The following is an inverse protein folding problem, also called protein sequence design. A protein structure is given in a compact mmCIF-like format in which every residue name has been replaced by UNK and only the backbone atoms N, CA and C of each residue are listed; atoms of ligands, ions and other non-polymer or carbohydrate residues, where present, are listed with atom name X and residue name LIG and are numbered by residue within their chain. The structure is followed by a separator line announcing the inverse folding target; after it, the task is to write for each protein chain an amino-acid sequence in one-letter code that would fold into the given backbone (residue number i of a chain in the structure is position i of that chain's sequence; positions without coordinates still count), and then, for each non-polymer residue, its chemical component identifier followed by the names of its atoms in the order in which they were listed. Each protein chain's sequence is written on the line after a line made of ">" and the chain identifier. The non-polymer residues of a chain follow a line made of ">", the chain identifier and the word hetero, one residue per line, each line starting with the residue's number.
data_IF_636506805300
#
_entry.id   IF_636506805300
#
_cell.length_a   1.000
_cell.length_b   1.000
_cell.length_c   1.000
_cell.angle_alpha   90.00
_cell.angle_beta   90.00
_cell.angle_gamma   90.00
#
_symmetry.space_group_name_H-M   'P 1'
#
loop_
_entity.id
_entity.type
_entity.pdbx_description
1 polymer ?
#
# COMPACT_ATOMS: atom_id res chain seq x y z
N UNK A 1 -14.95 -28.97 22.58
CA UNK A 1 -14.11 -28.91 21.67
C UNK A 1 -13.35 -27.22 21.64
N UNK A 2 -12.36 -27.56 22.18
CA UNK A 2 -11.81 -26.03 22.11
C UNK A 2 -11.53 -25.54 20.78
N UNK A 3 -12.13 -24.35 20.71
CA UNK A 3 -11.42 -23.96 19.33
C UNK A 3 -10.25 -23.22 19.25
N UNK A 4 -9.28 -23.96 17.93
CA UNK A 4 -8.19 -23.36 18.38
C UNK A 4 -8.00 -21.61 17.74
N UNK A 5 -7.47 -20.87 18.99
CA UNK A 5 -7.68 -19.57 18.62
C UNK A 5 -6.52 -18.56 17.72
N UNK A 6 -7.29 -18.78 16.48
CA UNK A 6 -6.41 -17.66 15.59
C UNK A 6 -6.27 -16.64 15.84
N UNK A 7 -5.56 -16.09 16.14
CA UNK A 7 -5.31 -14.64 16.56
C UNK A 7 -4.32 -13.97 15.22
N UNK A 8 -5.27 -12.58 14.75
CA UNK A 8 -3.99 -11.87 14.14
C UNK A 8 -3.55 -10.45 14.75
N UNK A 9 -2.19 -10.28 14.40
CA UNK A 9 -1.53 -9.11 15.43
C UNK A 9 -1.09 -8.84 14.78
N UNK A 10 -0.97 -6.77 14.27
CA UNK A 10 -0.97 -5.96 13.61
C UNK A 10 -0.24 -4.69 14.08
N UNK A 11 1.20 -5.05 14.06
CA UNK A 11 2.29 -4.02 14.36
C UNK A 11 2.29 -2.99 13.08
N UNK A 12 2.01 -1.47 13.76
CA UNK A 12 2.08 -0.50 12.94
C UNK A 12 2.77 0.73 13.20
N UNK A 13 4.01 0.04 12.10
CA UNK A 13 5.21 0.58 12.23
C UNK A 13 5.09 2.73 11.97
N UNK A 14 5.93 3.01 12.86
CA UNK A 14 5.78 4.88 13.06
C UNK A 14 6.54 5.07 11.70
N UNK A 15 5.70 5.51 10.35
CA UNK A 15 5.23 5.41 9.39
C UNK A 15 5.24 7.09 8.65
N UNK A 16 5.19 7.85 9.48
CA UNK A 16 4.80 9.21 9.47
C UNK A 16 3.61 9.21 7.90
N UNK A 17 3.53 10.07 7.15
CA UNK A 17 3.02 10.05 6.04
C UNK A 17 2.35 8.71 4.95
N UNK A 18 3.28 7.51 5.71
CA UNK A 18 3.63 6.47 4.73
C UNK A 18 2.82 5.18 5.70
N UNK A 19 2.92 3.95 4.97
CA UNK A 19 2.46 2.72 5.20
C UNK A 19 3.69 1.64 5.72
N UNK A 20 3.60 1.03 6.76
CA UNK A 20 4.56 0.20 7.10
C UNK A 20 3.87 -1.00 8.35
N UNK A 21 3.49 -2.19 7.92
CA UNK A 21 2.75 -3.01 9.22
C UNK A 21 3.44 -4.29 9.50
N UNK A 22 3.38 -5.11 9.77
CA UNK A 22 3.73 -6.03 10.61
C UNK A 22 2.84 -7.20 11.33
N UNK A 23 2.08 -7.48 10.00
CA UNK A 23 0.89 -8.62 10.59
C UNK A 23 1.27 -10.20 10.94
N UNK A 24 1.20 -10.72 11.75
CA UNK A 24 0.99 -11.59 12.29
C UNK A 24 0.28 -12.41 13.03
N UNK A 25 0.07 -14.01 12.26
CA UNK A 25 -0.91 -14.43 11.95
C UNK A 25 -0.59 -15.85 12.50
N UNK A 26 -1.27 -16.26 14.25
CA UNK A 26 -0.94 -17.46 14.13
C UNK A 26 -2.02 -18.83 14.66
N UNK A 27 -1.79 -19.38 13.95
CA UNK A 27 -2.57 -20.54 13.41
C UNK A 27 -2.01 -21.64 13.97
N UNK A 28 -2.69 -22.59 15.01
CA UNK A 28 -2.18 -24.02 15.88
C UNK A 28 -0.47 -23.72 16.18
N UNK A 29 0.57 -24.30 15.41
CA UNK A 29 2.03 -24.40 15.97
C UNK A 29 2.74 -23.36 14.84
N UNK A 30 1.73 -22.84 14.04
CA UNK A 30 2.52 -21.78 12.90
C UNK A 30 2.34 -20.30 13.11
N UNK A 31 3.43 -19.53 12.75
CA UNK A 31 3.65 -18.07 13.17
C UNK A 31 3.87 -18.04 11.06
N UNK A 32 2.87 -17.00 10.73
CA UNK A 32 2.77 -16.85 9.69
C UNK A 32 3.18 -14.80 9.89
N UNK A 33 4.31 -14.49 8.85
CA UNK A 33 4.44 -13.06 9.18
C UNK A 33 4.19 -12.25 8.14
N UNK A 34 4.04 -11.30 7.54
CA UNK A 34 3.54 -10.17 6.56
C UNK A 34 3.94 -9.27 6.93
N UNK A 35 5.36 -8.65 6.40
CA UNK A 35 5.59 -7.04 5.84
C UNK A 35 4.73 -6.52 4.92
N UNK A 36 4.19 -6.08 5.41
CA UNK A 36 3.39 -4.56 3.87
C UNK A 36 3.53 -3.22 3.73
N UNK A 37 4.69 -3.08 2.79
CA UNK A 37 5.23 -1.82 2.73
C UNK A 37 6.02 -1.43 3.52
N UNK A 38 7.13 -0.39 3.50
CA UNK A 38 7.98 -0.45 4.59
C UNK A 38 8.42 1.10 5.25
N UNK A 39 7.76 2.18 4.31
CA UNK A 39 6.94 3.28 4.98
C UNK A 39 8.44 4.25 4.14
N UNK A 40 9.39 5.31 4.54
CA UNK A 40 10.37 5.52 3.55
C UNK A 40 11.31 5.15 4.63
N UNK A 41 13.14 6.03 4.32
CA UNK A 41 13.95 5.11 4.49
C UNK A 41 14.55 5.38 5.84
N UNK A 42 13.61 6.17 6.92
CA UNK A 42 14.08 6.51 8.53
C UNK A 42 13.00 5.77 8.99
N UNK A 43 12.00 5.00 8.72
CA UNK A 43 11.16 4.05 9.21
C UNK A 43 11.86 2.97 9.13
N UNK A 44 12.39 2.49 7.98
CA UNK A 44 13.03 1.64 7.81
C UNK A 44 14.35 1.40 9.21
N UNK A 45 15.02 2.55 9.36
CA UNK A 45 16.19 2.62 10.28
C UNK A 45 15.78 2.31 11.45
N UNK A 46 14.93 3.18 11.87
CA UNK A 46 14.64 3.42 13.29
C UNK A 46 13.97 2.66 13.88
N UNK A 47 12.91 1.73 12.79
CA UNK A 47 11.53 1.26 13.90
C UNK A 47 11.68 -0.58 12.84
N UNK A 48 11.44 -0.64 11.39
CA UNK A 48 11.71 -2.09 10.94
C UNK A 48 12.59 -2.33 11.49
N UNK A 49 13.73 -2.54 10.68
CA UNK A 49 15.32 -2.76 11.06
C UNK A 49 16.08 -3.67 12.73
N UNK A 50 15.48 -2.59 13.88
CA UNK A 50 15.84 -2.97 15.05
C UNK A 50 14.61 -4.23 15.15
N UNK A 51 13.71 -4.33 15.04
CA UNK A 51 12.71 -5.28 14.93
C UNK A 51 12.68 -6.93 14.10
N UNK A 52 12.77 -6.57 13.14
CA UNK A 52 13.90 -7.65 12.13
C UNK A 52 14.63 -8.40 12.63
N UNK A 53 15.51 -7.45 13.30
CA UNK A 53 16.87 -8.43 14.03
C UNK A 53 16.21 -8.79 14.84
N UNK A 54 15.75 -8.17 15.64
CA UNK A 54 14.72 -9.21 16.79
C UNK A 54 14.65 -10.42 16.46
N UNK A 55 13.58 -10.39 15.64
CA UNK A 55 12.90 -11.36 15.19
C UNK A 55 13.44 -12.68 14.36
N UNK A 56 14.43 -12.38 13.61
CA UNK A 56 15.83 -12.96 13.40
C UNK A 56 16.69 -13.70 14.10
N UNK A 57 16.56 -13.06 15.26
CA UNK A 57 17.33 -13.74 16.73
C UNK A 57 16.66 -14.88 17.70
N UNK A 58 15.02 -14.56 17.14
CA UNK A 58 13.82 -15.65 17.73
C UNK A 58 13.92 -16.57 16.68
N UNK A 59 14.85 -17.03 15.82
CA UNK A 59 14.45 -17.28 14.21
C UNK A 59 13.01 -17.78 13.70
N UNK A 60 12.42 -16.61 13.70
CA UNK A 60 11.58 -15.84 12.69
C UNK A 60 12.16 -15.73 11.74
N UNK A 61 11.13 -15.86 10.66
CA UNK A 61 11.28 -15.11 9.34
C UNK A 61 10.04 -14.02 8.69
N UNK A 62 10.00 -13.31 7.59
CA UNK A 62 9.17 -12.91 6.91
C UNK A 62 8.91 -13.77 5.70
N UNK A 63 7.51 -14.52 6.22
CA UNK A 63 6.66 -15.21 4.82
C UNK A 63 6.35 -14.29 3.50
N UNK A 64 5.59 -13.15 3.95
CA UNK A 64 5.33 -12.55 2.80
C UNK A 64 5.90 -11.21 3.19
N UNK A 65 6.54 -10.49 2.18
CA UNK A 65 7.56 -9.18 2.06
C UNK A 65 6.08 -8.61 0.75
N UNK A 66 4.75 -8.19 1.06
CA UNK A 66 4.28 -7.19 -0.10
C UNK A 66 4.65 -5.65 -0.17
N UNK A 67 4.66 -5.41 -1.55
CA UNK A 67 5.21 -3.71 -1.57
C UNK A 67 3.88 -3.37 -2.56
N UNK A 68 3.09 -2.37 -2.02
CA UNK A 68 2.10 -1.75 -2.80
C UNK A 68 1.83 -1.44 -3.92
N UNK A 69 2.78 -0.49 -4.02
CA UNK A 69 3.14 0.31 -4.99
C UNK A 69 4.41 1.53 -4.89
N UNK A 70 4.84 1.72 -5.86
CA UNK A 70 6.01 3.00 -6.34
C UNK A 70 5.69 3.95 -5.60
N UNK A 71 5.80 4.32 -4.29
CA UNK A 71 6.04 5.76 -3.94
C UNK A 71 6.72 5.39 -2.86
N UNK A 72 7.38 6.82 -2.07
CA UNK A 72 8.47 7.14 -1.42
C UNK A 72 8.04 6.84 -0.09
N UNK A 73 7.26 7.10 0.30
CA UNK A 73 6.27 6.77 1.88
C UNK A 73 5.64 5.20 1.98
N UNK A 74 5.99 4.79 0.69
CA UNK A 74 5.40 2.74 0.54
C UNK A 74 6.91 2.14 0.43
N UNK A 75 7.83 2.59 -0.36
CA UNK A 75 8.77 1.45 -0.50
C UNK A 75 10.26 2.07 -0.15
N UNK A 76 10.05 3.24 0.17
CA UNK A 76 11.16 4.17 0.20
C UNK A 76 12.18 3.17 1.59
N UNK A 77 11.56 3.15 2.32
CA UNK A 77 12.43 1.64 3.03
C UNK A 77 12.75 0.77 2.81
N UNK A 78 11.99 -0.08 1.68
CA UNK A 78 11.95 -1.46 1.32
C UNK A 78 13.75 -1.68 0.67
N UNK A 79 13.76 -0.49 -0.07
CA UNK A 79 15.40 -0.26 -0.78
C UNK A 79 16.54 -0.77 -0.13
N UNK A 80 16.53 -0.18 1.29
CA UNK A 80 17.45 -0.40 2.66
C UNK A 80 17.58 -1.75 2.62
N UNK A 81 16.35 -1.96 3.34
CA UNK A 81 16.21 -3.54 3.47
C UNK A 81 16.79 -4.53 2.58
N UNK A 82 16.30 -4.59 1.43
CA UNK A 82 16.86 -5.39 0.79
C UNK A 82 17.91 -5.20 0.26
N UNK A 83 19.25 -4.31 0.18
CA UNK A 83 20.43 -3.99 0.07
C UNK A 83 20.86 -4.42 1.44
N UNK A 84 20.94 -3.74 2.74
CA UNK A 84 21.50 -4.82 3.70
C UNK A 84 21.24 -5.94 4.09
N UNK A 85 19.67 -6.52 3.91
CA UNK A 85 19.67 -7.89 4.20
C UNK A 85 20.15 -8.90 2.82
N UNK A 86 20.66 -8.39 1.41
CA UNK A 86 21.45 -9.08 0.40
C UNK A 86 20.74 -9.86 -0.49
N UNK A 87 20.30 -11.36 0.36
CA UNK A 87 19.81 -12.16 -0.32
C UNK A 87 19.10 -13.29 0.52
N UNK A 88 18.16 -13.67 -0.56
CA UNK A 88 17.25 -14.91 -0.21
C UNK A 88 18.35 -16.19 0.00
N UNK A 89 19.33 -16.22 0.10
CA UNK A 89 20.19 -17.37 0.25
C UNK A 89 21.09 -17.42 1.52
N UNK A 90 21.34 -15.62 1.74
CA UNK A 90 22.26 -15.24 2.76
C UNK A 90 21.93 -13.78 3.57
N UNK A 91 20.53 -14.21 3.94
CA UNK A 91 20.10 -13.19 4.33
C UNK A 91 20.81 -12.74 5.73
N UNK A 92 21.08 -11.28 5.75
CA UNK A 92 22.21 -10.51 6.90
C UNK A 92 21.12 -10.16 7.64
N UNK A 93 19.57 -9.77 7.62
CA UNK A 93 18.93 -8.71 8.78
C UNK A 93 17.86 -10.05 8.90
N UNK A 94 16.79 -10.66 7.99
CA UNK A 94 15.60 -11.46 8.50
C UNK A 94 15.89 -12.62 7.21
N UNK A 95 15.43 -13.85 7.37
CA UNK A 95 14.75 -14.78 5.92
C UNK A 95 13.30 -13.68 5.41
N UNK A 96 13.77 -13.74 4.38
CA UNK A 96 12.36 -13.18 3.49
C UNK A 96 12.45 -14.10 2.46
N UNK A 97 10.64 -15.00 3.01
CA UNK A 97 10.28 -16.06 1.87
C UNK A 97 10.22 -15.97 0.42
N UNK A 98 8.99 -14.82 0.86
CA UNK A 98 8.26 -14.58 -0.73
C UNK A 98 8.40 -13.29 -0.56
N UNK A 99 8.39 -12.31 -2.04
CA UNK A 99 8.01 -11.01 -2.35
C UNK A 99 6.65 -10.94 -3.17
N UNK A 100 5.94 -9.99 -2.59
CA UNK A 100 5.08 -9.85 -3.48
C UNK A 100 4.71 -8.35 -4.28
N UNK A 101 5.18 -7.90 -5.07
CA UNK A 101 5.22 -6.73 -5.68
C UNK A 101 4.99 -6.29 -7.37
N UNK A 102 4.62 -6.10 -7.57
CA UNK A 102 3.63 -5.84 -9.36
C UNK A 102 5.07 -5.08 -10.31
N UNK A 103 5.46 -3.94 -9.48
CA UNK A 103 6.83 -3.23 -10.31
C UNK A 103 6.31 -2.67 -11.64
N UNK A 104 7.57 -3.17 -12.74
CA UNK A 104 6.98 -3.36 -14.45
C UNK A 104 6.20 -4.69 -15.12
N UNK A 105 6.20 -5.54 -13.85
CA UNK A 105 5.44 -6.92 -14.53
C UNK A 105 3.79 -6.52 -15.26
N UNK A 106 3.97 -5.52 -15.65
CA UNK A 106 2.77 -5.10 -16.38
C UNK A 106 3.07 -5.82 -18.22
N UNK A 107 4.41 -5.69 -18.43
CA UNK A 107 5.04 -6.12 -19.23
C UNK A 107 4.20 -7.29 -19.74
N UNK A 108 3.89 -8.58 -19.47
CA UNK A 108 3.67 -9.46 -20.17
C UNK A 108 2.11 -9.40 -20.96
N UNK A 109 1.31 -8.70 -20.22
CA UNK A 109 0.19 -7.65 -21.15
C UNK A 109 -0.07 -7.30 -22.77
N UNK A 110 1.25 -7.67 -23.03
CA UNK A 110 1.06 -7.28 -24.78
C UNK A 110 2.64 -8.08 -25.16
N UNK A 111 2.93 -9.17 -24.47
CA UNK A 111 4.13 -10.02 -24.63
C UNK A 111 4.90 -9.41 -25.75
N UNK A 112 6.15 -8.40 -24.65
CA UNK A 112 7.44 -8.09 -25.41
C UNK A 112 8.64 -8.86 -25.37
N UNK A 113 9.03 -9.26 -26.32
CA UNK A 113 10.35 -10.29 -26.51
C UNK A 113 11.39 -10.00 -25.36
N UNK A 114 11.93 -10.90 -24.72
CA UNK A 114 13.08 -10.76 -23.29
C UNK A 114 13.64 -10.65 -24.61
N UNK A 115 14.80 -9.33 -24.49
CA UNK A 115 15.91 -8.75 -25.68
C UNK A 115 16.62 -8.11 -24.91
N UNK A 116 17.59 -7.96 -25.25
CA UNK A 116 18.96 -7.58 -24.62
C UNK A 116 18.84 -5.53 -25.63
N UNK A 117 18.75 -4.46 -24.73
CA UNK A 117 18.68 -3.28 -25.46
C UNK A 117 20.04 -3.04 -26.20
N UNK A 118 20.27 -2.40 -27.40
CA UNK A 118 20.45 -1.75 -28.22
C UNK A 118 21.66 -1.08 -27.50
N UNK A 119 22.71 -0.35 -27.86
CA UNK A 119 23.31 1.16 -27.39
C UNK A 119 23.09 2.20 -27.20
N UNK A 120 21.89 2.19 -28.24
CA UNK A 120 20.70 3.89 -28.14
C UNK A 120 19.68 3.71 -27.09
N UNK A 121 19.13 1.96 -26.89
CA UNK A 121 17.79 2.32 -25.55
C UNK A 121 18.60 1.78 -23.90
N UNK A 122 19.59 1.67 -23.81
CA UNK A 122 20.26 1.64 -22.69
C UNK A 122 20.91 2.98 -22.03
N UNK A 123 21.39 4.02 -23.17
CA UNK A 123 21.05 5.54 -22.94
C UNK A 123 20.09 5.88 -22.85
N UNK A 124 18.67 5.57 -23.09
CA UNK A 124 17.36 6.33 -23.14
C UNK A 124 17.31 5.46 -21.81
N UNK A 125 17.67 4.51 -21.25
CA UNK A 125 16.81 4.24 -19.96
C UNK A 125 17.55 4.80 -18.65
N UNK A 126 19.31 5.15 -18.88
CA UNK A 126 20.04 5.72 -18.36
C UNK A 126 19.41 6.95 -18.06
N UNK A 127 19.15 8.09 -19.24
CA UNK A 127 18.34 9.36 -18.94
C UNK A 127 17.63 9.18 -17.90
N UNK A 128 16.30 8.24 -18.73
CA UNK A 128 15.40 8.51 -17.37
C UNK A 128 15.63 8.07 -15.80
N UNK A 129 16.40 7.09 -15.59
CA UNK A 129 17.29 6.81 -14.40
C UNK A 129 17.82 7.89 -13.54
N UNK A 130 18.42 8.86 -14.34
CA UNK A 130 19.39 10.36 -14.45
C UNK A 130 17.93 11.39 -13.31
N UNK A 131 16.89 11.32 -14.36
CA UNK A 131 15.71 12.10 -14.18
C UNK A 131 15.42 11.65 -12.91
N UNK A 132 15.25 10.56 -12.56
CA UNK A 132 14.50 9.84 -11.42
C UNK A 132 15.10 10.14 -10.41
N UNK A 133 16.17 10.01 -10.65
CA UNK A 133 17.38 10.54 -9.35
C UNK A 133 17.10 12.13 -9.12
N UNK A 134 16.83 13.15 -9.92
CA UNK A 134 17.08 14.31 -9.89
C UNK A 134 15.80 14.70 -9.05
N UNK A 135 14.47 13.84 -9.44
CA UNK A 135 13.40 14.10 -8.58
C UNK A 135 13.57 13.51 -7.75
N UNK A 136 13.84 12.15 -7.19
CA UNK A 136 13.43 12.19 -6.04
C UNK A 136 14.78 12.48 -4.90
N UNK A 137 16.10 13.49 -5.21
CA UNK A 137 16.51 14.29 -4.58
C UNK A 137 15.67 15.52 -3.83
N UNK A 138 15.02 15.84 -4.57
CA UNK A 138 14.31 16.95 -4.16
C UNK A 138 12.98 16.95 -3.13
N UNK A 139 12.40 16.21 -2.65
CA UNK A 139 11.65 16.15 -1.51
C UNK A 139 12.66 15.47 0.19
N UNK A 140 12.71 16.53 1.00
CA UNK A 140 12.91 16.97 2.26
C UNK A 140 14.66 16.82 2.21
N UNK A 141 15.06 17.70 3.09
CA UNK A 141 16.53 17.80 3.86
C UNK A 141 17.14 17.36 4.47
N UNK A 142 17.25 16.05 3.87
CA UNK A 142 18.63 14.87 4.21
C UNK A 142 19.15 14.05 3.53
N UNK A 143 20.40 13.68 3.99
CA UNK A 143 21.12 12.51 2.89
C UNK A 143 20.64 11.73 2.73
N UNK A 144 19.96 11.40 1.71
CA UNK A 144 19.75 10.42 0.98
C UNK A 144 20.04 9.18 0.18
N UNK A 145 19.83 7.94 0.31
CA UNK A 145 20.06 7.15 -0.98
C UNK A 145 19.45 7.74 -2.35
N UNK A 146 20.54 8.14 -3.22
CA UNK A 146 20.27 8.54 -4.32
C UNK A 146 19.97 6.99 -5.34
N UNK A 147 18.66 7.16 -5.85
CA UNK A 147 18.22 5.86 -6.63
C UNK A 147 19.08 5.81 -7.72
N UNK A 148 19.66 5.02 -7.80
CA UNK A 148 20.74 4.60 -8.64
C UNK A 148 20.64 2.74 -9.80
N UNK A 149 20.61 2.57 -10.52
CA UNK A 149 20.03 1.30 -11.36
C UNK A 149 20.09 0.06 -10.30
N UNK A 150 21.47 0.19 -9.46
CA UNK A 150 21.31 -0.67 -8.16
C UNK A 150 20.43 -0.93 -6.94
N UNK A 151 19.38 0.43 -6.93
CA UNK A 151 18.78 0.75 -5.93
C UNK A 151 17.12 0.26 -6.13
N UNK A 152 17.03 -0.01 -7.52
CA UNK A 152 15.61 -0.79 -8.37
C UNK A 152 15.31 -1.36 -7.61
N UNK A 153 13.74 -1.57 -7.10
CA UNK A 153 13.44 -2.60 -6.08
C UNK A 153 13.48 -4.09 -7.18
N UNK A 154 13.12 -4.23 -8.45
CA UNK A 154 13.04 -4.96 -9.45
C UNK A 154 14.67 -5.57 -9.35
N UNK A 155 15.42 -4.72 -9.60
CA UNK A 155 17.30 -5.26 -9.26
C UNK A 155 17.72 -5.26 -8.36
N UNK A 156 17.41 -5.41 -7.59
CA UNK A 156 17.32 -5.61 -6.01
C UNK A 156 16.78 -7.09 -5.79
N UNK A 157 15.47 -7.46 -6.29
CA UNK A 157 15.02 -8.81 -5.82
C UNK A 157 15.80 -10.15 -6.77
N UNK A 158 16.08 -9.26 -8.44
CA UNK A 158 16.97 -10.34 -9.55
C UNK A 158 18.11 -10.46 -8.56
N UNK A 159 19.10 -9.72 -8.09
CA UNK A 159 20.49 -9.76 -7.83
C UNK A 159 20.63 -10.72 -6.61
N UNK A 160 19.51 -10.47 -5.60
CA UNK A 160 18.83 -10.89 -4.51
C UNK A 160 18.86 -12.86 -4.68
N UNK A 161 18.16 -12.91 -5.84
CA UNK A 161 17.57 -14.31 -5.83
C UNK A 161 16.22 -14.84 -4.83
N UNK A 162 15.56 -13.12 -4.69
CA UNK A 162 14.50 -13.38 -4.02
C UNK A 162 13.55 -13.83 -4.48
N UNK A 163 12.19 -14.96 -4.04
CA UNK A 163 11.63 -15.45 -4.55
C UNK A 163 10.27 -14.86 -4.89
N UNK A 164 10.47 -13.57 -6.33
CA UNK A 164 9.46 -12.51 -6.66
C UNK A 164 8.02 -13.19 -7.04
N UNK A 165 7.44 -12.93 -6.54
CA UNK A 165 5.49 -13.54 -7.11
C UNK A 165 5.80 -14.77 -7.30
N UNK A 166 6.21 -15.82 -6.83
CA UNK A 166 6.41 -16.65 -7.19
C UNK A 166 6.39 -18.12 -5.77
N UNK A 167 5.27 -18.92 -6.05
CA UNK A 167 4.83 -19.69 -4.32
C UNK A 167 4.56 -21.24 -4.76
N UNK A 168 4.11 -21.28 -5.98
CA UNK A 168 3.84 -22.95 -6.42
C UNK A 168 4.71 -23.31 -7.43
N UNK A 169 4.82 -23.15 -8.60
CA UNK A 169 5.27 -24.06 -10.07
C UNK A 169 6.68 -23.03 -10.12
N UNK A 170 7.37 -22.44 -9.59
CA UNK A 170 8.44 -21.37 -9.92
C UNK A 170 8.37 -20.51 -11.16
N UNK A 171 7.24 -20.56 -11.40
CA UNK A 171 6.51 -19.59 -12.42
C UNK A 171 6.21 -18.07 -11.78
N UNK A 172 6.96 -16.82 -12.08
CA UNK A 172 6.41 -15.87 -11.88
C UNK A 172 5.22 -15.18 -12.03
N UNK A 173 4.25 -14.87 -11.16
CA UNK A 173 3.15 -14.13 -11.59
C UNK A 173 2.78 -12.79 -11.35
N UNK A 174 2.25 -12.19 -12.61
CA UNK A 174 1.41 -10.80 -11.96
C UNK A 174 0.58 -10.81 -10.75
N UNK A 175 0.29 -10.01 -9.94
CA UNK A 175 -0.97 -9.74 -9.20
C UNK A 175 -2.21 -9.20 -9.92
N UNK A 176 -2.85 -10.14 -10.32
CA UNK A 176 -3.94 -9.34 -11.05
C UNK A 176 -5.03 -9.88 -9.91
N UNK A 177 -6.25 -9.10 -9.79
CA UNK A 177 -7.47 -9.46 -8.54
C UNK A 177 -9.05 -9.70 -9.84
N UNK A 178 -8.53 -9.24 -11.24
CA UNK A 178 -9.76 -9.72 -12.19
C UNK A 178 -9.88 -11.65 -12.38
N UNK A 179 -8.66 -11.81 -11.77
CA UNK A 179 -8.58 -13.62 -11.64
C UNK A 179 -9.18 -14.19 -10.67
N UNK A 180 -9.83 -13.85 -9.43
CA UNK A 180 -10.12 -13.72 -8.58
C UNK A 180 -8.90 -14.06 -8.13
N UNK A 181 -7.72 -13.91 -8.58
CA UNK A 181 -6.36 -14.42 -7.32
C UNK A 181 -6.45 -14.44 -5.70
N UNK A 182 -6.13 -15.55 -5.67
CA UNK A 182 -5.53 -15.61 -4.02
C UNK A 182 -4.30 -16.70 -3.72
N UNK A 183 -3.72 -16.57 -2.74
CA UNK A 183 -2.60 -17.12 -2.30
C UNK A 183 -3.02 -17.64 -0.61
N UNK A 184 -2.87 -19.24 -0.47
CA UNK A 184 -3.17 -19.73 0.64
C UNK A 184 -1.68 -19.51 1.14
N UNK A 185 -2.13 -19.35 2.49
CA UNK A 185 -0.85 -18.44 3.53
C UNK A 185 -0.50 -19.46 4.49
N UNK A 186 -1.81 -20.05 5.04
CA UNK A 186 -1.79 -21.20 6.46
C UNK A 186 -2.81 -22.49 6.07
N UNK A 187 -3.35 -22.81 7.12
CA UNK A 187 -4.45 -23.93 6.97
C UNK A 187 -5.24 -23.37 6.86
N UNK A 188 -5.91 -22.25 7.44
CA UNK A 188 -7.07 -21.61 7.96
C UNK A 188 -7.29 -20.04 7.17
N UNK A 189 -5.65 -19.41 6.48
CA UNK A 189 -5.41 -18.42 6.21
C UNK A 189 -5.10 -18.24 4.78
N UNK A 190 -5.35 -16.99 3.86
CA UNK A 190 -5.15 -16.90 2.68
C UNK A 190 -5.44 -15.32 2.50
N UNK A 191 -4.44 -14.69 1.33
CA UNK A 191 -4.52 -13.05 0.76
C UNK A 191 -5.70 -13.47 -0.62
N UNK A 192 -6.71 -12.52 -0.73
CA UNK A 192 -7.68 -12.22 -2.09
C UNK A 192 -7.17 -11.50 -2.50
N UNK A 193 -6.88 -11.24 -3.59
CA UNK A 193 -6.11 -9.73 -4.21
C UNK A 193 -7.50 -9.19 -4.76
N UNK A 194 -7.63 -8.06 -4.40
CA UNK A 194 -8.63 -7.34 -4.81
C UNK A 194 -9.15 -5.47 -5.94
N UNK A 195 -6.93 -5.20 -5.98
CA UNK A 195 -6.60 -4.84 -6.83
C UNK A 195 -5.30 -5.25 -7.30
N UNK A 196 -4.37 -4.66 -8.33
CA UNK A 196 -5.12 -4.05 -9.59
C UNK A 196 -6.07 -5.07 -10.25
N UNK A 197 -6.73 -4.44 -11.42
CA UNK A 197 -7.02 -5.59 -12.21
C UNK A 197 -6.12 -5.59 -13.34
N UNK A 198 -6.06 -6.16 -15.02
CA UNK A 198 -5.86 -6.47 -15.58
C UNK A 198 -5.56 -5.17 -16.87
N UNK A 199 -7.03 -4.47 -16.74
CA UNK A 199 -6.76 -2.94 -17.48
C UNK A 199 -6.22 -2.06 -16.69
N UNK A 200 -5.56 -1.75 -15.55
CA UNK A 200 -4.88 -0.61 -14.49
C UNK A 200 -3.41 -0.82 -15.43
N UNK A 201 -3.24 -2.09 -14.86
CA UNK A 201 -1.35 -2.17 -15.28
C UNK A 201 -1.02 -1.62 -16.92
N UNK A 202 -2.72 -2.10 -17.97
CA UNK A 202 -2.53 -1.75 -19.18
C UNK A 202 -2.67 -0.10 -19.46
N UNK A 203 -3.35 0.29 -18.54
CA UNK A 203 -3.21 1.85 -18.84
C UNK A 203 -1.71 2.11 -17.84
N UNK A 204 -0.99 1.74 -17.15
CA UNK A 204 0.06 2.73 -16.82
C UNK A 204 1.39 2.36 -17.91
N UNK A 205 1.11 0.97 -18.75
CA UNK A 205 1.99 0.88 -19.86
C UNK A 205 1.74 1.90 -21.31
N UNK A 206 0.78 1.89 -20.77
CA UNK A 206 0.75 3.30 -22.37
C UNK A 206 1.11 4.34 -21.64
N UNK A 207 0.93 4.90 -20.46
CA UNK A 207 1.31 6.22 -20.15
C UNK A 207 3.11 6.12 -20.26
N UNK A 208 3.66 5.04 -19.96
CA UNK A 208 5.01 4.58 -20.22
C UNK A 208 5.48 5.08 -21.83
N UNK A 209 4.94 3.96 -22.89
CA UNK A 209 4.83 4.35 -23.97
C UNK A 209 4.72 5.71 -24.46
N UNK A 210 3.66 6.24 -24.07
CA UNK A 210 3.49 7.82 -24.27
C UNK A 210 4.56 9.35 -23.76
N UNK A 211 5.25 8.79 -22.58
CA UNK A 211 6.12 8.89 -21.91
C UNK A 211 7.76 9.08 -23.14
N UNK A 212 7.91 7.59 -23.14
CA UNK A 212 8.85 7.15 -24.19
C UNK A 212 8.91 8.05 -25.63
N UNK A 213 8.07 7.90 -26.24
CA UNK A 213 7.49 8.20 -27.36
C UNK A 213 7.76 10.03 -27.21
N UNK A 214 7.09 10.64 -26.52
CA UNK A 214 7.41 12.10 -26.24
C UNK A 214 8.91 12.40 -26.13
N UNK A 215 9.29 12.30 -25.28
CA UNK A 215 10.85 12.00 -24.84
C UNK A 215 11.73 11.58 -26.03
N UNK A 216 11.84 10.93 -26.65
CA UNK A 216 12.76 9.77 -27.17
C UNK A 216 12.51 9.55 -28.46
N UNK A 217 10.93 9.90 -29.08
CA UNK A 217 10.25 9.54 -30.09
C UNK A 217 10.47 8.10 -30.68
N UNK A 218 10.33 7.26 -29.77
CA UNK A 218 10.47 5.52 -30.05
C UNK A 218 9.79 5.28 -28.46
N UNK A 219 9.49 3.65 -28.77
CA UNK A 219 8.85 3.05 -27.88
C UNK A 219 9.91 1.50 -27.21
N UNK A 220 9.75 1.46 -26.55
CA UNK A 220 10.45 0.53 -26.05
C UNK A 220 9.69 -0.85 -25.73
N UNK A 221 10.38 -1.49 -27.00
CA UNK A 221 8.91 -3.05 -26.91
C UNK A 221 9.73 -4.28 -26.59
N UNK A 222 10.24 -4.11 -25.27
CA UNK A 222 11.44 -4.99 -25.17
C UNK A 222 11.36 -5.63 -23.57
N UNK A 223 11.51 -6.65 -22.86
CA UNK A 223 11.63 -6.61 -21.16
C UNK A 223 12.92 -6.99 -20.94
N UNK A 224 13.62 -6.52 -20.19
CA UNK A 224 14.77 -6.99 -19.23
C UNK A 224 14.83 -6.34 -18.17
N UNK A 225 15.79 -6.10 -17.66
CA UNK A 225 16.18 -5.28 -16.25
C UNK A 225 16.37 -4.10 -16.20
N UNK A 226 17.06 -3.78 -17.45
CA UNK A 226 17.34 -2.10 -17.73
C UNK A 226 16.12 -1.19 -18.08
N UNK A 227 15.31 -1.78 -18.41
CA UNK A 227 13.72 -1.07 -18.63
C UNK A 227 13.04 -1.16 -17.95
N UNK A 228 13.16 -2.59 -16.71
CA UNK A 228 12.06 -2.54 -15.61
C UNK A 228 12.93 -1.05 -14.68
N UNK A 229 13.90 -1.10 -14.50
CA UNK A 229 14.50 -0.15 -13.82
C UNK A 229 14.62 1.37 -14.14
N UNK A 230 14.47 1.62 -15.74
CA UNK A 230 13.71 2.81 -16.20
C UNK A 230 12.60 3.20 -16.06
N UNK A 231 11.67 2.21 -15.84
CA UNK A 231 9.70 2.06 -15.87
C UNK A 231 9.72 2.37 -13.96
N UNK A 232 10.20 1.69 -13.28
CA UNK A 232 10.43 2.49 -11.49
C UNK A 232 10.91 3.92 -11.69
N UNK A 233 11.37 4.12 -12.06
CA UNK A 233 12.35 5.70 -12.18
C UNK A 233 11.08 6.62 -13.14
N UNK A 234 10.81 5.93 -13.91
CA UNK A 234 9.19 6.59 -14.36
C UNK A 234 8.28 7.18 -13.67
N UNK A 235 7.82 5.79 -12.92
CA UNK A 235 6.91 6.07 -12.09
C UNK A 235 7.00 7.20 -10.93
N UNK A 236 8.52 6.99 -10.55
CA UNK A 236 8.97 8.20 -9.49
C UNK A 236 8.75 9.73 -10.21
N UNK A 237 9.27 9.73 -11.24
CA UNK A 237 9.08 11.40 -12.52
C UNK A 237 7.69 11.54 -12.27
N UNK A 238 6.80 10.46 -12.68
CA UNK A 238 5.46 10.63 -12.88
C UNK A 238 4.79 11.29 -11.63
N UNK A 239 4.69 10.81 -10.22
CA UNK A 239 4.11 10.57 -9.14
C UNK A 239 4.69 12.10 -8.78
N UNK A 240 5.75 12.66 -9.16
CA UNK A 240 5.89 14.12 -8.36
C UNK A 240 5.52 15.23 -9.58
N UNK A 241 4.76 15.38 -10.58
CA UNK A 241 3.84 15.95 -11.09
C UNK A 241 2.70 15.99 -10.77
N UNK A 242 2.47 16.65 -10.01
CA UNK A 242 1.23 16.59 -9.13
C UNK A 242 1.03 16.34 -7.71
N UNK A 243 1.04 16.82 -7.09
CA UNK A 243 0.22 16.87 -5.94
C UNK A 243 -0.81 18.04 -5.99
N UNK A 244 -2.21 18.22 -5.89
CA UNK A 244 -3.04 19.20 -6.05
C UNK A 244 -3.07 20.26 -4.71
N UNK A 245 -2.66 21.32 -5.14
CA UNK A 245 -2.28 22.30 -4.23
C UNK A 245 -3.69 23.00 -4.24
N UNK A 246 -4.90 22.95 -3.52
CA UNK A 246 -5.71 23.47 -3.09
C UNK A 246 -5.46 23.63 -1.42
N UNK A 247 -5.04 24.67 -1.17
CA UNK A 247 -5.55 25.09 0.61
C UNK A 247 -6.90 25.55 0.58
N UNK A 248 -7.72 25.22 1.03
CA UNK A 248 -8.97 26.03 1.28
C UNK A 248 -8.43 26.33 2.38
N UNK A 249 -8.10 27.47 3.45
CA UNK A 249 -8.47 28.12 4.23
C UNK A 249 -9.38 27.69 5.34
N UNK A 250 -9.13 26.65 5.54
CA UNK A 250 -10.11 26.27 7.01
C UNK A 250 -9.93 27.21 8.04
N UNK A 251 -11.07 28.28 7.86
CA UNK A 251 -11.22 29.34 9.24
C UNK A 251 -11.94 28.48 9.26
N UNK A 252 -11.45 27.96 11.11
CA UNK A 252 -12.30 27.70 12.01
C UNK A 252 -13.22 27.76 12.81
N UNK A 253 -14.55 27.36 12.22
CA UNK A 253 -15.35 27.38 12.12
C UNK A 253 -15.59 25.78 13.35
N UNK A 254 -15.64 25.59 15.17
CA UNK A 254 -15.88 24.37 15.91
C UNK A 254 -16.76 23.36 14.42
N UNK A 255 -16.69 22.44 14.40
CA UNK A 255 -17.48 21.11 14.09
C UNK A 255 -18.37 21.22 14.89
N UNK A 256 -19.86 20.62 13.98
CA UNK A 256 -20.85 20.03 14.96
C UNK A 256 -21.49 19.34 13.96
N UNK A 257 -22.17 18.69 14.93
CA UNK A 257 -23.16 17.13 14.14
C UNK A 257 -23.45 17.54 12.52
N UNK A 258 -24.46 18.86 12.73
CA UNK A 258 -25.13 19.43 11.39
C UNK A 258 -24.14 19.15 10.28
N UNK A 259 -22.76 20.05 10.47
CA UNK A 259 -21.84 20.48 9.80
C UNK A 259 -21.04 18.80 9.49
N UNK A 260 -20.65 17.97 10.77
CA UNK A 260 -20.72 16.54 9.93
C UNK A 260 -21.15 15.53 9.17
N UNK A 261 -22.50 15.51 9.32
CA UNK A 261 -23.65 15.04 8.02
C UNK A 261 -23.87 15.35 7.12
N UNK A 262 -23.67 16.78 7.04
CA UNK A 262 -23.68 17.26 5.40
C UNK A 262 -22.27 17.38 4.77
N UNK A 263 -20.85 17.21 5.31
CA UNK A 263 -19.72 16.44 4.83
C UNK A 263 -19.88 15.27 4.65
N UNK A 264 -20.64 14.18 5.53
CA UNK A 264 -20.73 12.61 5.21
C UNK A 264 -21.36 12.75 3.85
N UNK A 265 -22.02 13.38 3.17
CA UNK A 265 -23.17 13.37 1.80
C UNK A 265 -22.35 13.94 1.37
N UNK A 266 -21.38 14.51 1.38
CA UNK A 266 -20.41 14.98 -0.37
C UNK A 266 -20.09 13.85 -0.89
N UNK A 267 -20.02 13.71 -2.27
CA UNK A 267 -20.03 12.69 -2.93
C UNK A 267 -18.31 13.38 -4.09
N UNK A 268 -17.41 12.87 -4.55
CA UNK A 268 -16.59 13.06 -5.10
C UNK A 268 -15.91 11.91 -6.15
N UNK A 269 -15.97 12.70 -7.22
CA UNK A 269 -15.07 11.66 -8.14
C UNK A 269 -14.32 10.93 -7.74
N UNK A 270 -14.11 9.12 -7.57
CA UNK A 270 -12.81 8.57 -7.18
C UNK A 270 -11.79 9.07 -7.57
N UNK A 271 -10.28 8.82 -7.04
CA UNK A 271 -9.10 8.62 -7.63
C UNK A 271 -8.91 7.82 -8.15
N UNK A 272 -9.31 8.31 -9.77
CA UNK A 272 -8.71 8.16 -11.06
C UNK A 272 -6.72 8.03 -11.81
N UNK A 273 -5.95 8.64 -10.88
CA UNK A 273 -5.00 8.52 -11.29
C UNK A 273 -4.18 7.14 -10.97
N UNK A 274 -3.33 7.06 -12.81
CA UNK A 274 -3.18 5.86 -12.78
C UNK A 274 -2.30 5.24 -11.83
N UNK A 275 -1.52 5.93 -11.03
CA UNK A 275 -0.19 5.65 -10.33
C UNK A 275 -1.24 4.81 -9.03
N UNK A 276 -1.79 5.53 -8.57
CA UNK A 276 -2.50 5.03 -7.44
C UNK A 276 -3.35 3.42 -7.91
N UNK A 277 -3.61 3.42 -9.23
CA UNK A 277 -4.20 2.10 -9.88
C UNK A 277 -3.54 1.36 -9.81
N UNK A 278 -2.18 1.27 -9.74
CA UNK A 278 -1.32 -0.29 -9.57
C UNK A 278 -1.58 -0.81 -8.17
N UNK A 279 -1.90 0.04 -7.18
CA UNK A 279 -1.73 -0.14 -5.89
C UNK A 279 -2.67 -2.13 -5.88
N UNK A 280 -1.46 -2.68 -5.10
CA UNK A 280 -2.20 -4.09 -4.67
C UNK A 280 -3.10 -3.71 -3.62
N UNK A 281 -4.21 -4.28 -3.69
CA UNK A 281 -5.46 -4.32 -2.39
C UNK A 281 -5.61 -5.50 -2.21
N UNK A 282 -5.92 -6.33 -0.65
CA UNK A 282 -6.36 -7.28 -0.81
C UNK A 282 -7.18 -7.53 0.16
N UNK A 283 -8.08 -8.65 0.70
CA UNK A 283 -8.36 -9.25 1.75
C UNK A 283 -7.87 -10.26 2.24
N UNK A 284 -7.15 -10.30 3.72
CA UNK A 284 -6.23 -10.99 4.45
C UNK A 284 -7.62 -12.12 5.36
N UNK A 285 -8.14 -12.92 4.85
CA UNK A 285 -8.78 -13.70 5.26
C UNK A 285 -8.06 -14.94 6.30
N UNK A 286 -8.65 -14.95 8.06
CA UNK A 286 -8.54 -16.03 8.64
C UNK A 286 -9.64 -16.44 9.24
N UNK A 287 -9.99 -17.77 9.12
CA UNK A 287 -10.89 -18.68 9.73
C UNK A 287 -12.37 -17.90 9.04
N UNK A 288 -13.23 -17.29 9.50
CA UNK A 288 -14.22 -15.92 9.71
C UNK A 288 -13.39 -15.06 9.57
N UNK A 289 -12.63 -14.13 9.95
CA UNK A 289 -12.43 -13.05 9.73
C UNK A 289 -11.55 -12.39 8.94
N UNK A 290 -11.41 -10.95 8.48
CA UNK A 290 -11.36 -10.21 7.35
C UNK A 290 -10.81 -9.37 7.69
N UNK A 291 -9.85 -9.17 7.22
CA UNK A 291 -8.96 -7.45 7.41
C UNK A 291 -8.73 -7.17 6.00
N UNK A 292 -9.19 -5.97 5.97
CA UNK A 292 -8.70 -5.22 4.41
C UNK A 292 -7.95 -4.34 4.29
N UNK A 293 -6.76 -4.42 3.48
CA UNK A 293 -5.78 -3.29 3.03
C UNK A 293 -5.46 -2.90 2.08
N UNK A 294 -6.40 -1.73 1.79
CA UNK A 294 -6.29 -1.30 0.89
C UNK A 294 -5.43 -0.59 -0.08
N UNK A 295 -4.03 -0.38 1.11
CA UNK A 295 -3.14 0.35 -0.12
C UNK A 295 -3.56 1.96 -0.39
N UNK A 296 -3.07 2.11 -1.66
CA UNK A 296 -3.59 3.66 -1.96
C UNK A 296 -4.59 2.94 -3.03
N UNK A 297 -4.83 1.87 -3.32
CA UNK A 297 -5.36 1.76 -4.50
C UNK A 297 -7.17 2.72 -4.96
N UNK A 298 -7.93 2.91 -5.55
CA UNK A 298 -9.05 3.05 -6.67
C UNK A 298 -10.03 2.17 -5.41
N UNK A 299 -10.90 2.82 -4.51
CA UNK A 299 -11.86 2.69 -3.80
C UNK A 299 -13.40 1.71 -4.67
N UNK A 300 -13.44 2.08 -6.20
CA UNK A 300 -14.61 1.60 -6.96
C UNK A 300 -14.07 0.48 -7.83
N UNK A 301 -12.91 0.47 -8.06
CA UNK A 301 -12.40 -0.92 -8.39
C UNK A 301 -12.35 -2.55 -7.54
N UNK A 302 -11.79 -1.91 -6.42
CA UNK A 302 -11.90 -3.11 -4.97
C UNK A 302 -13.37 -3.14 -4.48
N UNK A 303 -14.16 -2.02 -4.59
CA UNK A 303 -15.83 -2.46 -4.52
C UNK A 303 -16.70 -3.28 -5.30
N UNK A 304 -15.91 -3.10 -6.64
CA UNK A 304 -16.56 -4.06 -7.71
C UNK A 304 -15.76 -5.50 -7.84
N UNK A 305 -14.52 -5.48 -6.85
CA UNK A 305 -14.16 -6.79 -7.28
C UNK A 305 -14.38 -7.97 -6.05
N UNK A 306 -14.21 -6.79 -4.90
CA UNK A 306 -15.30 -7.27 -3.32
C UNK A 306 -16.86 -7.92 -4.02
N UNK A 307 -17.98 -7.15 -4.87
CA UNK A 307 -19.01 -7.86 -4.99
C UNK A 307 -18.45 -9.13 -5.92
N UNK A 308 -18.03 -9.27 -6.95
CA UNK A 308 -17.77 -10.35 -7.46
C UNK A 308 -17.04 -11.73 -6.68
N UNK A 309 -16.57 -11.20 -5.93
CA UNK A 309 -16.00 -12.33 -4.96
C UNK A 309 -17.22 -12.69 -3.85
N UNK A 310 -18.02 -11.76 -3.15
CA UNK A 310 -18.25 -12.48 -2.29
C UNK A 310 -19.73 -11.85 -2.26
N UNK A 311 -20.31 -11.26 -3.62
CA UNK A 311 -22.14 -11.24 -4.12
C UNK A 311 -22.00 -9.51 -3.44
N UNK A 312 -23.34 -9.11 -3.45
CA UNK A 312 -24.21 -7.69 -3.22
C UNK A 312 -24.53 -7.81 -1.23
N UNK A 313 -24.53 -9.14 -0.85
CA UNK A 313 -24.42 -8.78 0.70
C UNK A 313 -23.90 -8.29 1.49
N UNK A 314 -24.16 -7.37 2.46
CA UNK A 314 -23.34 -6.31 3.39
C UNK A 314 -22.33 -7.45 4.19
N UNK A 315 -21.26 -7.14 4.11
CA UNK A 315 -19.95 -8.14 4.51
C UNK A 315 -19.61 -6.95 5.95
N UNK A 316 -18.98 -7.63 7.23
CA UNK A 316 -18.72 -7.11 7.89
C UNK A 316 -16.65 -7.16 8.07
N UNK A 317 -16.12 -6.04 8.08
CA UNK A 317 -14.63 -6.60 7.99
C UNK A 317 -14.20 -6.41 9.40
N UNK A 318 -12.93 -7.39 10.08
CA UNK A 318 -12.99 -7.01 11.56
C UNK A 318 -11.64 -5.65 11.48
N UNK A 319 -11.26 -5.19 10.71
CA UNK A 319 -10.56 -3.80 10.27
C UNK A 319 -10.24 -3.56 8.79
N UNK A 320 -10.28 -2.28 8.50
CA UNK A 320 -10.22 -1.69 6.95
C UNK A 320 -9.01 -0.84 7.22
N UNK A 321 -7.77 -0.81 6.84
CA UNK A 321 -6.93 -0.08 6.68
C UNK A 321 -7.05 1.00 4.97
N UNK A 322 -7.60 2.10 5.32
CA UNK A 322 -8.01 3.04 4.57
C UNK A 322 -7.26 3.31 3.39
N UNK A 323 -7.64 3.17 2.60
CA UNK A 323 -7.24 3.94 0.68
C UNK A 323 -6.82 5.57 0.95
N UNK A 324 -5.41 5.07 0.84
CA UNK A 324 -4.85 6.51 0.11
C UNK A 324 -4.70 7.61 1.30
N UNK A 325 -4.19 7.13 3.17
CA UNK A 325 -4.43 7.79 3.93
C UNK A 325 -5.52 8.08 4.16
N UNK A 326 -6.79 7.96 3.91
CA UNK A 326 -7.87 8.44 4.56
C UNK A 326 -8.53 9.46 3.50
N UNK A 327 -7.88 9.82 1.87
CA UNK A 327 -8.24 10.43 1.12
C UNK A 327 -9.93 10.54 0.87
N UNK A 328 -10.22 11.76 1.14
CA UNK A 328 -11.89 11.65 0.00
C UNK A 328 -12.32 10.97 -1.19
N UNK A 329 -11.08 10.96 -2.00
CA UNK A 329 -11.42 10.06 -3.15
C UNK A 329 -11.28 8.93 -2.89
N UNK A 330 -11.17 8.54 -2.06
CA UNK A 330 -11.13 7.14 -1.83
C UNK A 330 -12.21 6.33 -0.87
N UNK A 331 -13.20 6.44 -0.53
CA UNK A 331 -14.20 6.37 0.15
C UNK A 331 -15.45 6.55 -0.54
N UNK A 332 -16.34 5.68 0.46
CA UNK A 332 -17.83 5.83 -0.18
C UNK A 332 -18.99 5.00 0.84
N UNK A 333 -20.26 6.01 0.46
CA UNK A 333 -21.22 5.64 1.65
C UNK A 333 -21.53 3.91 1.10
N UNK A 334 -21.76 4.14 -0.15
CA UNK A 334 -22.06 2.77 -1.09
C UNK A 334 -20.81 1.76 -0.47
N UNK A 335 -19.35 1.73 -0.88
CA UNK A 335 -19.10 0.86 -0.38
C UNK A 335 -18.78 0.52 1.53
N UNK A 336 -18.73 1.28 2.58
CA UNK A 336 -19.02 1.52 3.67
C UNK A 336 -20.29 0.61 4.50
N UNK A 337 -21.31 0.89 2.99
CA UNK A 337 -22.56 0.02 3.48
C UNK A 337 -22.79 -0.89 3.20
N UNK A 338 -21.62 -1.43 2.00
CA UNK A 338 -21.56 -2.79 1.80
C UNK A 338 -20.38 -3.46 2.41
N UNK A 339 -19.06 -3.22 2.87
CA UNK A 339 -17.73 -3.62 3.10
C UNK A 339 -17.83 -2.83 4.75
N UNK A 340 -17.98 -2.65 5.06
CA UNK A 340 -17.68 -1.75 6.64
C UNK A 340 -17.91 -2.50 7.56
N UNK A 341 -16.43 -1.68 8.56
CA UNK A 341 -15.87 -2.22 9.91
C UNK A 341 -16.61 -1.21 10.97
N UNK A 342 -16.07 -1.79 12.04
CA UNK A 342 -16.13 -1.12 13.63
C UNK A 342 -14.99 -0.48 13.97
N UNK A 343 -13.62 -0.98 12.90
CA UNK A 343 -12.20 -0.62 13.26
C UNK A 343 -11.77 -0.42 11.88
N UNK A 344 -11.26 0.80 12.04
CA UNK A 344 -10.68 1.65 10.77
C UNK A 344 -9.10 2.03 11.38
N UNK A 345 -8.11 1.83 10.30
CA UNK A 345 -6.81 2.14 10.22
C UNK A 345 -6.60 3.45 9.36
N UNK A 346 -5.68 4.52 9.73
CA UNK A 346 -5.24 5.38 9.12
C UNK A 346 -4.08 5.97 9.57
N UNK A 347 -3.17 5.62 8.55
CA UNK A 347 -1.76 6.27 8.27
C UNK A 347 -1.36 7.17 7.65
N UNK A 348 -1.65 8.13 8.27
CA UNK A 348 -1.52 9.79 8.05
C UNK A 348 -0.99 10.51 9.10
N UNK A 349 -0.31 11.63 8.57
CA UNK A 349 -0.83 13.28 9.60
C UNK A 349 0.30 14.04 9.96
N UNK A 350 1.56 13.63 9.31
CA UNK A 350 2.22 14.82 9.15
C UNK A 350 2.27 16.09 8.04
N UNK A 351 1.67 15.71 7.38
CA UNK A 351 1.00 16.65 6.17
C UNK A 351 -0.71 17.01 6.96
N UNK A 352 -1.14 18.31 6.64
CA UNK A 352 -1.97 18.77 7.19
C UNK A 352 -3.64 18.67 5.56
N UNK A 353 -2.69 17.36 5.27
CA UNK A 353 -3.82 17.44 3.78
C UNK A 353 -4.66 16.19 3.96
N UNK A 354 -4.52 15.12 4.82
CA UNK A 354 -4.60 13.65 5.62
C UNK A 354 -5.26 12.87 6.84
N UNK A 355 -5.95 12.80 7.40
CA UNK A 355 -7.11 12.14 6.37
C UNK A 355 -8.02 12.98 6.40
N UNK A 356 -8.89 13.13 4.91
CA UNK A 356 -9.43 14.52 4.90
C UNK A 356 -11.03 14.18 5.61
N UNK A 357 -11.36 15.62 5.87
CA UNK A 357 -12.51 15.80 7.15
C UNK A 357 -14.01 14.98 6.53
N UNK A 358 -14.02 14.76 5.46
CA UNK A 358 -15.35 14.18 4.91
C UNK A 358 -15.32 12.95 4.75
N UNK A 359 -13.59 12.15 4.71
CA UNK A 359 -13.20 10.88 5.02
C UNK A 359 -13.62 10.96 6.41
N UNK A 360 -13.51 11.10 7.50
CA UNK A 360 -13.61 11.15 9.12
C UNK A 360 -15.50 11.24 9.26
N UNK A 361 -15.90 11.99 8.17
CA UNK A 361 -17.29 12.38 8.47
C UNK A 361 -18.09 10.75 8.18
N UNK A 362 -17.66 10.58 6.95
CA UNK A 362 -18.19 9.40 6.50
C UNK A 362 -18.45 8.05 7.76
N UNK A 363 -17.11 8.13 7.89
CA UNK A 363 -17.05 6.52 8.77
C UNK A 363 -17.85 7.38 10.54
N UNK A 364 -17.93 8.38 10.77
CA UNK A 364 -19.10 8.71 11.85
C UNK A 364 -20.61 8.57 11.65
N UNK A 365 -20.70 8.83 10.70
CA UNK A 365 -22.16 8.56 10.56
C UNK A 365 -22.52 7.20 9.87
N UNK A 366 -21.69 6.68 9.17
CA UNK A 366 -21.62 5.01 8.73
C UNK A 366 -22.31 4.47 9.65
N UNK A 367 -23.03 3.53 10.05
CA UNK A 367 -23.46 2.65 11.40
C UNK A 367 -23.01 3.40 12.81
N UNK A 368 -24.37 4.61 12.52
CA UNK A 368 -24.26 4.93 13.56
C UNK A 368 -24.85 4.74 15.21
N UNK A 369 -24.97 3.08 15.10
CA UNK A 369 -25.69 2.69 16.39
C UNK A 369 -24.29 1.96 17.03
N UNK A 370 -23.47 1.92 16.45
CA UNK A 370 -21.90 1.31 16.65
C UNK A 370 -20.94 2.00 17.09
N UNK A 371 -20.30 1.65 18.25
CA UNK A 371 -18.98 2.00 18.55
C UNK A 371 -17.99 1.47 17.46
N UNK A 372 -17.37 2.97 17.49
CA UNK A 372 -16.11 2.59 16.06
C UNK A 372 -14.77 3.06 16.41
N UNK A 373 -14.11 2.38 16.51
CA UNK A 373 -12.66 2.51 17.19
C UNK A 373 -11.96 2.87 15.63
N UNK A 374 -11.63 4.34 15.63
CA UNK A 374 -10.34 4.71 14.80
C UNK A 374 -8.90 4.81 15.07
N UNK A 375 -8.33 4.18 14.38
CA UNK A 375 -7.07 3.76 14.74
C UNK A 375 -5.96 4.38 13.43
N UNK A 376 -4.92 5.54 14.56
CA UNK A 376 -4.45 6.37 14.09
C UNK A 376 -3.13 6.24 13.96
N UNK A 377 -1.93 6.45 13.26
CA UNK A 377 -0.52 6.93 13.62
C UNK A 377 -0.32 8.31 13.92
N UNK A 378 -0.62 9.43 13.05
CA UNK A 378 -0.30 10.59 13.95
C UNK A 378 -1.73 11.33 14.11
N UNK A 379 -1.70 12.21 15.31
CA UNK A 379 -3.07 13.09 15.55
C UNK A 379 -2.49 14.48 14.44
N UNK A 380 -2.71 14.81 14.00
CA UNK A 380 -3.05 16.19 13.33
C UNK A 380 -4.20 17.27 13.74
N UNK A 381 -4.04 18.01 12.59
CA UNK A 381 -5.59 19.19 12.74
C UNK A 381 -6.80 18.91 12.42
N UNK A 382 -6.53 17.65 11.24
CA UNK A 382 -8.04 17.46 11.27
C UNK A 382 -8.54 16.52 12.01
N UNK A 383 -7.52 15.73 12.83
CA UNK A 383 -8.17 14.48 13.87
C UNK A 383 -8.60 15.36 14.98
N UNK A 384 -7.87 16.79 15.47
CA UNK A 384 -8.10 17.54 16.38
C UNK A 384 -9.27 18.24 16.07
N UNK A 385 -9.97 18.32 15.06
CA UNK A 385 -11.36 18.71 14.77
C UNK A 385 -12.16 18.12 15.28
N UNK A 386 -12.35 16.98 15.28
CA UNK A 386 -13.25 15.86 15.61
C UNK A 386 -12.99 15.03 17.01
N UNK A 387 -12.33 15.46 17.39
CA UNK A 387 -11.62 15.18 18.58
C UNK A 387 -12.30 16.14 19.78
N UNK A 388 -13.29 16.16 19.28
CA UNK A 388 -14.19 17.18 20.95
C UNK A 388 -14.87 16.61 21.59
N UNK A 389 -15.60 16.54 22.74
CA UNK A 389 -16.72 16.96 23.30
C UNK A 389 -18.02 16.50 22.51
N UNK A 390 -18.18 17.98 22.07
CA UNK A 390 -19.41 17.85 21.62
C UNK A 390 -19.61 17.02 19.98
N UNK A 391 -18.27 15.98 19.90
CA UNK A 391 -18.48 15.13 18.43
C UNK A 391 -18.93 13.95 19.10
N UNK A 392 -17.95 13.54 20.40
CA UNK A 392 -17.87 12.23 20.56
C UNK A 392 -19.58 12.44 21.41
N UNK A 393 -20.39 13.32 22.08
CA UNK A 393 -21.97 13.45 22.50
C UNK A 393 -22.74 13.01 21.24
N UNK A 394 -22.22 13.20 20.08
CA UNK A 394 -22.84 12.85 18.46
C UNK A 394 -22.92 12.12 18.21
N UNK A 395 -21.54 11.27 18.11
CA UNK A 395 -21.21 10.17 17.53
C UNK A 395 -20.34 9.02 17.97
N UNK A 396 -20.63 7.85 17.79
CA UNK A 396 -19.98 6.39 18.79
C UNK A 396 -18.89 6.08 18.08
N UNK A 397 -18.07 6.93 18.70
CA UNK A 397 -16.29 6.34 18.17
C UNK A 397 -15.21 6.99 19.10
N UNK A 398 -14.04 6.48 19.34
CA UNK A 398 -12.82 6.77 19.79
C UNK A 398 -11.90 6.90 18.72
N UNK A 399 -11.13 7.81 18.95
CA UNK A 399 -9.67 7.68 18.15
C UNK A 399 -8.61 7.04 19.60
N UNK A 400 -7.61 6.09 18.98
CA UNK A 400 -6.40 5.28 19.52
C UNK A 400 -5.48 5.74 18.71
N UNK A 401 -4.48 5.96 19.33
CA UNK A 401 -3.29 6.66 18.67
C UNK A 401 -2.05 4.95 18.77
N UNK A 402 -1.96 4.79 17.88
CA UNK A 402 -0.94 3.39 17.62
C UNK A 402 0.22 3.06 16.90
N UNK A 403 0.84 4.57 17.02
CA UNK A 403 2.41 4.95 16.31
C UNK A 403 3.20 3.93 16.79
N UNK A 404 3.89 2.81 16.09
CA UNK A 404 4.68 1.78 16.71
C UNK A 404 4.21 0.91 17.93
N UNK A 405 2.09 0.74 17.97
CA UNK A 405 1.81 -0.18 18.45
C UNK A 405 1.47 -1.69 18.09
N UNK A 406 0.67 -2.28 18.71
CA UNK A 406 -0.14 -3.43 18.10
C UNK A 406 -1.70 -3.74 18.25
N UNK A 407 -2.39 -3.74 17.17
CA UNK A 407 -3.69 -4.05 17.17
C UNK A 407 -3.49 -5.40 17.25
N UNK A 408 -4.39 -5.88 18.43
CA UNK A 408 -4.85 -7.57 18.41
C UNK A 408 -6.65 -7.72 18.02
N UNK A 409 -6.68 -8.54 16.77
CA UNK A 409 -8.11 -9.21 16.25
C UNK A 409 -8.12 -10.26 16.69
#
# INVERSE_FOLDING_TARGET
>A
MYEERCNIKIHTFQAFDGDSFLVTICESEKEINILIDCGNQETYQNYIKPHLLHMSEQGKKINFLILTHVHSDHIGGAIPLLVENRSFAESCIIEIEHVIYNGYLGLELECYPSLDCTAKEQRMCQGILAQGRAVSGRKQTEKQITLNEELCISHLLIQGGYKWNVWDDDKRCLIIADTHMKIDIGEHSYIQFISPNKQQLIQMNKKWEAYLKRIYRKVLKIDNEIVRNAYEAFQWIVNNANYDTIQELITSKALNKESVEKMANITYSYDYTEENKESIAFVLSVKNKKVLFLGDANIEICRKNLEKIYGLNPIEMELIKLSHHGSKRNISNHFLEQFGSRSYLISAGMTDLRPSMETIAKLLVNRPKEQKSIYITNKNSTIECFDTDNIHNAFMFEFVNIANSVIEI
#
